data_IF_688211124735
#
_entry.id   IF_688211124735
#
_cell.length_a   1.000
_cell.length_b   1.000
_cell.length_c   1.000
_cell.angle_alpha   90.00
_cell.angle_beta   90.00
_cell.angle_gamma   90.00
#
_symmetry.space_group_name_H-M   'P 1'
#
loop_
_entity.id
_entity.type
_entity.pdbx_description
1 polymer ?
#
# COMPACT_ATOMS: atom_id res chain seq x y z
N UNK A 1 -12.25 11.67 26.34
CA UNK A 1 -11.52 10.48 25.83
C UNK A 1 -10.35 10.30 27.05
N UNK A 2 -10.56 10.15 27.61
CA UNK A 2 -9.35 9.54 28.89
C UNK A 2 -8.56 9.15 28.29
N UNK A 3 -7.21 10.00 28.73
CA UNK A 3 -5.23 9.89 28.43
C UNK A 3 -5.00 8.18 28.55
N UNK A 4 -5.76 6.88 29.11
CA UNK A 4 -6.01 5.85 28.99
C UNK A 4 -6.84 5.26 27.54
N UNK A 5 -7.64 5.49 27.37
CA UNK A 5 -8.60 5.05 26.49
C UNK A 5 -7.70 6.00 24.95
N UNK A 6 -7.40 7.07 25.15
CA UNK A 6 -6.26 7.42 23.68
C UNK A 6 -5.35 6.39 23.45
N UNK A 7 -4.39 5.84 24.90
CA UNK A 7 -3.17 5.06 24.39
C UNK A 7 -3.90 3.63 24.25
N UNK A 8 -4.74 2.93 24.87
CA UNK A 8 -5.81 1.88 23.91
C UNK A 8 -6.16 1.82 22.39
N UNK A 9 -6.15 3.02 22.13
CA UNK A 9 -7.14 3.00 21.21
C UNK A 9 -5.81 3.08 20.61
N UNK A 10 -4.41 3.91 20.63
CA UNK A 10 -3.56 3.77 19.71
C UNK A 10 -2.63 2.65 19.33
N UNK A 11 -2.51 1.89 20.90
CA UNK A 11 -1.75 0.47 20.59
C UNK A 11 -3.08 -0.48 19.91
N UNK A 12 -4.18 -0.64 19.96
CA UNK A 12 -4.82 -1.02 18.82
C UNK A 12 -4.70 -0.83 17.20
N UNK A 13 -4.65 0.29 17.09
CA UNK A 13 -4.17 1.15 15.85
C UNK A 13 -2.73 0.75 15.40
N UNK A 14 -2.14 0.87 16.16
CA UNK A 14 -0.49 -0.29 15.36
C UNK A 14 -0.54 -1.83 15.82
N UNK A 15 -1.56 -2.65 16.48
CA UNK A 15 -1.47 -3.60 16.35
C UNK A 15 -2.01 -4.19 14.60
N UNK A 16 -3.37 -3.56 14.57
CA UNK A 16 -3.78 -3.95 13.01
C UNK A 16 -2.86 -3.64 11.84
N UNK A 17 -2.04 -2.58 11.73
CA UNK A 17 -0.74 -1.74 10.95
C UNK A 17 -0.06 -2.95 10.89
N UNK A 18 0.63 -3.43 11.87
CA UNK A 18 1.57 -4.66 11.64
C UNK A 18 0.88 -5.63 11.52
N UNK A 19 -0.64 -5.92 11.44
CA UNK A 19 -1.57 -7.56 10.94
C UNK A 19 -1.67 -7.03 9.48
N UNK A 20 -1.98 -5.42 9.22
CA UNK A 20 -2.10 -5.22 7.98
C UNK A 20 -0.93 -5.28 7.42
N UNK A 21 0.28 -5.04 7.19
CA UNK A 21 1.42 -4.80 6.84
C UNK A 21 2.30 -6.24 6.57
N UNK A 22 1.73 -7.23 7.65
CA UNK A 22 2.44 -8.86 7.48
C UNK A 22 1.18 -9.65 6.67
N UNK A 23 0.21 -9.16 6.38
CA UNK A 23 -0.78 -10.08 5.31
C UNK A 23 -0.02 -8.98 4.05
N UNK A 24 0.28 -7.89 3.60
CA UNK A 24 0.82 -7.42 2.49
C UNK A 24 2.21 -7.70 2.07
N UNK A 25 2.78 -7.81 2.91
CA UNK A 25 4.04 -8.89 2.85
C UNK A 25 4.19 -10.19 2.10
N UNK A 26 3.02 -10.99 2.92
CA UNK A 26 2.67 -12.18 2.52
C UNK A 26 1.98 -12.28 1.19
N UNK A 27 1.38 -11.48 0.75
CA UNK A 27 0.60 -11.38 -0.06
C UNK A 27 1.71 -11.49 -1.94
N UNK A 28 2.64 -10.45 -1.38
CA UNK A 28 4.13 -10.97 -2.55
C UNK A 28 4.40 -12.07 -2.79
N UNK A 29 4.62 -12.38 -1.58
CA UNK A 29 5.25 -14.41 -1.86
C UNK A 29 3.93 -15.33 -2.53
N UNK A 30 2.56 -15.09 -2.30
CA UNK A 30 1.84 -15.48 -2.78
C UNK A 30 2.09 -15.45 -4.76
N UNK A 31 1.85 -14.50 -4.65
CA UNK A 31 2.24 -14.13 -6.23
C UNK A 31 2.99 -14.48 -6.96
N UNK A 32 4.48 -14.11 -6.53
CA UNK A 32 5.44 -15.21 -6.83
C UNK A 32 5.43 -16.54 -7.12
N UNK A 33 4.80 -17.43 -6.17
CA UNK A 33 4.55 -18.98 -6.55
C UNK A 33 3.57 -18.84 -7.30
N UNK A 34 2.67 -18.40 -7.41
CA UNK A 34 1.22 -18.66 -8.61
C UNK A 34 1.82 -18.47 -10.09
N UNK A 35 1.80 -19.32 -10.84
CA UNK A 35 2.12 -20.00 -12.37
C UNK A 35 1.20 -19.21 -13.22
N UNK A 36 0.21 -18.46 -12.81
CA UNK A 36 -0.57 -17.55 -13.88
C UNK A 36 0.08 -16.19 -13.80
N UNK A 37 -0.37 -15.85 -14.79
CA UNK A 37 -0.07 -14.45 -15.29
C UNK A 37 -0.51 -13.40 -14.72
N UNK A 38 0.52 -12.45 -14.34
CA UNK A 38 0.42 -11.09 -13.64
C UNK A 38 -1.29 -10.51 -13.30
N UNK A 39 -1.57 -10.30 -14.66
CA UNK A 39 -2.58 -9.77 -14.80
C UNK A 39 -4.05 -10.19 -14.15
N UNK A 40 -4.06 -11.39 -14.64
CA UNK A 40 -4.95 -12.47 -13.34
C UNK A 40 -5.18 -12.47 -12.23
N UNK A 41 -3.68 -12.81 -11.75
CA UNK A 41 -3.41 -12.48 -10.06
C UNK A 41 -4.30 -11.18 -9.47
N UNK A 42 -3.79 -9.50 -10.48
CA UNK A 42 -3.90 -8.50 -9.99
C UNK A 42 -5.84 -8.61 -10.21
N UNK A 43 -6.38 -9.48 -11.50
CA UNK A 43 -7.87 -8.97 -11.04
C UNK A 43 -8.41 -10.18 -10.45
N UNK A 44 -8.57 -11.21 -10.01
CA UNK A 44 -8.82 -12.09 -8.95
C UNK A 44 -8.36 -11.71 -7.52
N UNK A 45 -7.58 -10.96 -7.38
CA UNK A 45 -7.22 -9.90 -5.92
C UNK A 45 -8.39 -9.06 -5.95
N UNK A 46 -8.51 -8.01 -6.62
CA UNK A 46 -9.73 -6.94 -6.64
C UNK A 46 -11.01 -7.98 -7.04
N UNK A 47 -11.41 -8.61 -7.86
CA UNK A 47 -12.76 -9.25 -7.45
C UNK A 47 -13.00 -9.80 -6.06
N UNK A 48 -12.18 -10.64 -5.26
CA UNK A 48 -12.26 -11.43 -4.08
C UNK A 48 -12.29 -10.26 -3.19
N UNK A 49 -11.90 -9.08 -3.30
CA UNK A 49 -11.50 -8.35 -2.36
C UNK A 49 -13.07 -7.33 -2.20
N UNK A 50 -13.97 -7.12 -3.32
CA UNK A 50 -15.43 -6.62 -3.49
C UNK A 50 -16.52 -7.17 -2.63
N UNK A 51 -16.62 -8.59 -2.41
CA UNK A 51 -17.63 -9.15 -1.16
C UNK A 51 -17.10 -8.58 -0.01
N UNK A 52 -15.85 -8.50 0.29
CA UNK A 52 -15.19 -7.89 1.54
C UNK A 52 -15.47 -6.70 1.95
N UNK A 53 -15.34 -5.97 0.59
CA UNK A 53 -15.31 -4.19 1.16
C UNK A 53 -16.81 -3.89 1.23
N UNK A 54 -17.72 -4.78 0.10
CA UNK A 54 -19.11 -4.75 0.43
C UNK A 54 -19.52 -4.35 1.95
N UNK A 55 -19.23 -5.64 1.98
CA UNK A 55 -19.51 -5.93 3.56
C UNK A 55 -18.96 -4.75 4.99
N UNK A 56 -17.57 -4.61 4.88
CA UNK A 56 -17.56 -3.28 5.46
C UNK A 56 -18.46 -2.02 5.27
N UNK A 57 -18.43 -1.68 3.94
CA UNK A 57 -19.29 -0.81 3.97
C UNK A 57 -20.81 -0.59 4.21
N UNK A 58 -21.27 -1.81 4.45
CA UNK A 58 -22.58 -1.74 5.09
C UNK A 58 -22.42 -1.83 6.39
N UNK A 59 -21.31 -2.52 7.12
CA UNK A 59 -20.81 -2.31 8.32
C UNK A 59 -20.66 -0.66 9.23
N UNK A 60 -20.31 -0.29 8.35
CA UNK A 60 -19.59 0.98 8.31
C UNK A 60 -20.98 2.21 8.52
N UNK A 61 -21.62 1.86 7.61
CA UNK A 61 -23.12 3.07 6.95
C UNK A 61 -23.94 2.59 8.43
N UNK A 62 -24.17 1.32 8.95
CA UNK A 62 -25.04 0.88 10.17
C UNK A 62 -24.44 1.83 11.64
N UNK A 63 -23.10 2.47 11.31
CA UNK A 63 -22.81 3.00 13.00
C UNK A 63 -22.70 3.96 12.89
N UNK A 64 -22.46 5.35 11.36
CA UNK A 64 -22.50 6.39 11.23
C UNK A 64 -23.25 5.90 9.97
N UNK A 65 -24.50 6.84 9.76
CA UNK A 65 -25.43 6.61 9.02
C UNK A 65 -24.51 8.55 8.66
N UNK A 66 -24.35 8.55 7.55
CA UNK A 66 -23.69 9.35 6.70
C UNK A 66 -25.13 10.09 5.90
N UNK A 67 -25.25 11.59 5.80
CA UNK A 67 -26.19 11.54 4.54
C UNK A 67 -24.93 12.81 3.66
N UNK A 68 -24.00 12.10 3.07
CA UNK A 68 -23.19 12.23 2.54
C UNK A 68 -23.59 11.90 0.90
N UNK A 69 -24.55 12.90 0.03
CA UNK A 69 -25.20 13.20 -0.88
C UNK A 69 -23.62 13.55 -2.00
N UNK A 70 -23.46 12.45 -2.42
CA UNK A 70 -22.17 12.18 -3.11
C UNK A 70 -22.64 12.65 -4.42
N UNK A 71 -22.11 14.11 -4.55
CA UNK A 71 -22.03 15.18 -5.64
C UNK A 71 -21.20 14.10 -6.46
N UNK A 72 -21.32 14.48 -7.77
CA UNK A 72 -20.64 13.85 -9.21
C UNK A 72 -19.23 14.22 -9.33
N UNK A 73 -18.98 15.52 -8.79
CA UNK A 73 -17.45 15.47 -8.38
C UNK A 73 -16.73 14.82 -7.74
N UNK A 74 -17.29 14.28 -6.70
CA UNK A 74 -16.33 13.21 -5.49
C UNK A 74 -16.35 11.98 -6.36
N UNK A 75 -17.55 11.54 -7.05
CA UNK A 75 -17.15 10.14 -7.57
C UNK A 75 -16.81 10.25 -8.90
N UNK A 76 -16.04 11.33 -9.52
CA UNK A 76 -15.40 11.72 -10.65
C UNK A 76 -13.82 11.45 -10.28
N UNK A 77 -13.16 11.85 -8.59
CA UNK A 77 -12.30 11.98 -8.20
C UNK A 77 -12.32 10.10 -7.54
N UNK A 78 -13.19 9.83 -7.03
CA UNK A 78 -13.20 8.27 -6.69
C UNK A 78 -12.79 7.55 -7.54
N UNK A 79 -13.55 7.57 -9.26
CA UNK A 79 -13.42 7.06 -10.03
C UNK A 79 -11.71 6.82 -10.70
N UNK A 80 -11.48 8.13 -10.23
CA UNK A 80 -10.01 8.16 -11.34
C UNK A 80 -9.38 7.76 -10.18
N UNK A 81 -9.59 8.11 -8.79
CA UNK A 81 -8.45 7.32 -7.79
C UNK A 81 -8.31 5.95 -7.78
N UNK A 82 -9.19 5.30 -8.65
CA UNK A 82 -9.58 3.56 -8.72
C UNK A 82 -8.90 3.47 -9.93
N UNK A 83 -8.73 3.86 -10.92
CA UNK A 83 -8.12 3.91 -11.82
C UNK A 83 -6.36 4.15 -11.33
N UNK A 84 -6.35 5.03 -11.21
CA UNK A 84 -4.64 5.16 -11.05
C UNK A 84 -4.07 4.16 -10.07
N UNK A 85 -5.03 3.15 -9.17
CA UNK A 85 -4.74 2.18 -8.01
C UNK A 85 -4.62 1.01 -9.24
N UNK A 86 -5.66 0.59 -10.11
CA UNK A 86 -5.93 0.11 -10.89
C UNK A 86 -4.75 -0.34 -11.59
N UNK A 87 -4.05 0.60 -12.56
CA UNK A 87 -2.89 1.10 -13.13
C UNK A 87 -1.53 0.59 -12.36
N UNK A 88 -1.37 1.24 -11.24
CA UNK A 88 -0.33 1.02 -10.21
C UNK A 88 -0.20 -0.40 -9.72
N UNK A 89 -1.47 -1.04 -9.36
CA UNK A 89 -1.57 -2.50 -9.35
C UNK A 89 -1.19 -3.84 -10.37
N UNK A 90 -1.52 -2.82 -11.46
CA UNK A 90 -0.83 -3.77 -13.02
C UNK A 90 0.25 -3.55 -12.99
N UNK A 91 1.07 -2.33 -13.00
CA UNK A 91 2.54 -2.26 -13.21
C UNK A 91 3.11 -2.82 -12.21
N UNK A 92 3.08 -2.98 -11.17
CA UNK A 92 3.73 -3.56 -9.73
C UNK A 92 3.37 -5.14 -10.30
N UNK A 93 2.64 -5.87 -10.61
CA UNK A 93 2.57 -7.63 -11.02
C UNK A 93 3.51 -7.42 -11.84
N UNK A 94 3.49 -6.61 -13.12
CA UNK A 94 3.89 -6.81 -14.67
C UNK A 94 5.70 -6.90 -14.01
N UNK A 95 6.01 -6.05 -13.25
CA UNK A 95 7.17 -5.45 -13.00
C UNK A 95 7.85 -6.80 -12.23
N UNK A 96 6.85 -7.54 -11.44
CA UNK A 96 7.33 -9.19 -11.11
C UNK A 96 7.95 -10.50 -12.00
N UNK A 97 7.90 -10.09 -13.26
CA UNK A 97 7.97 -10.96 -14.32
C UNK A 97 9.29 -10.51 -14.57
N UNK A 98 9.75 -9.11 -14.54
CA UNK A 98 11.07 -8.81 -14.92
C UNK A 98 11.68 -9.04 -13.76
N UNK A 99 11.99 -8.80 -12.58
CA UNK A 99 12.74 -8.21 -11.21
C UNK A 99 12.23 -9.23 -10.55
N UNK A 100 13.19 -8.98 -9.08
CA UNK A 100 12.93 -9.39 -7.95
C UNK A 100 11.65 -9.36 -7.42
N UNK A 101 11.47 -10.14 -6.35
CA UNK A 101 10.13 -9.21 -5.52
C UNK A 101 10.59 -7.92 -4.52
N UNK A 102 11.98 -8.10 -4.15
CA UNK A 102 12.40 -7.06 -3.17
C UNK A 102 12.65 -6.04 -4.16
N UNK A 103 13.66 -6.27 -5.38
CA UNK A 103 13.69 -5.09 -6.30
C UNK A 103 11.98 -4.38 -6.53
N UNK A 104 11.09 -4.80 -6.86
CA UNK A 104 9.73 -4.36 -7.37
C UNK A 104 9.62 -3.27 -5.97
N UNK A 105 9.46 -3.83 -4.35
CA UNK A 105 9.35 -3.67 -3.31
C UNK A 105 9.85 -2.34 -3.07
N UNK A 106 11.16 -2.67 -3.24
CA UNK A 106 12.00 -1.06 -3.10
C UNK A 106 11.31 -0.27 -3.77
N UNK A 107 11.51 -0.57 -4.97
CA UNK A 107 10.51 0.78 -5.60
C UNK A 107 9.04 1.35 -5.41
N UNK A 108 8.14 0.52 -5.22
CA UNK A 108 7.25 1.08 -4.58
C UNK A 108 7.12 1.51 -3.26
N UNK A 109 8.13 1.20 -2.39
CA UNK A 109 8.44 2.16 -0.91
C UNK A 109 8.89 3.57 -1.40
N UNK A 110 9.86 3.91 -2.70
CA UNK A 110 10.02 4.94 -2.65
C UNK A 110 8.77 5.92 -3.30
N UNK A 111 7.33 5.64 -3.41
CA UNK A 111 6.37 6.32 -3.29
C UNK A 111 5.94 7.57 -2.06
N UNK A 112 6.46 7.69 -1.10
CA UNK A 112 6.35 8.45 0.10
C UNK A 112 6.87 9.66 -0.14
N UNK A 113 8.07 9.11 -0.74
CA UNK A 113 9.12 10.94 -1.42
C UNK A 113 8.45 11.32 -2.53
N UNK A 114 7.62 10.64 -3.54
CA UNK A 114 6.75 11.38 -4.25
C UNK A 114 6.10 12.08 -3.76
N UNK A 115 4.94 12.01 -2.42
CA UNK A 115 3.81 12.64 -1.89
C UNK A 115 4.06 13.39 -1.16
N UNK A 116 5.80 13.31 -0.67
CA UNK A 116 6.26 14.21 0.12
C UNK A 116 6.31 15.75 -1.03
N UNK A 117 6.97 15.54 -2.08
CA UNK A 117 8.04 16.29 -3.07
C UNK A 117 6.92 16.83 -3.17
N UNK A 118 5.46 15.99 -3.90
CA UNK A 118 3.93 16.84 -4.61
C UNK A 118 3.44 17.62 -3.19
N UNK A 119 3.48 16.86 -2.27
CA UNK A 119 2.75 17.99 -1.00
C UNK A 119 3.27 19.29 -0.14
N UNK A 120 4.65 19.51 -0.72
CA UNK A 120 5.62 20.48 -0.15
C UNK A 120 5.57 21.33 -1.59
N UNK A 121 5.29 21.21 -3.28
CA UNK A 121 5.13 21.98 -4.42
C UNK A 121 3.94 22.37 -4.31
N UNK A 122 2.73 21.58 -3.85
CA UNK A 122 1.86 21.93 -4.77
C UNK A 122 0.50 22.19 -3.57
N UNK A 123 0.92 21.77 -2.62
CA UNK A 123 -0.32 21.68 -1.07
C UNK A 123 0.93 22.74 -0.30
N UNK A 124 1.64 23.29 -0.35
CA UNK A 124 2.33 24.19 0.54
C UNK A 124 2.33 23.19 1.72
N UNK A 125 2.64 21.91 2.40
CA UNK A 125 2.45 21.39 3.71
C UNK A 125 3.99 21.47 4.19
N UNK A 126 3.71 21.88 5.87
CA UNK A 126 4.61 21.77 6.36
C UNK A 126 5.52 20.62 7.15
N UNK A 127 6.54 20.56 6.49
CA UNK A 127 7.07 19.23 7.12
C UNK A 127 7.80 18.96 8.17
N UNK A 128 7.66 18.35 9.51
CA UNK A 128 8.54 17.86 10.32
C UNK A 128 10.14 17.47 9.87
N UNK A 129 11.14 17.96 10.33
CA UNK A 129 12.25 17.33 10.32
C UNK A 129 12.51 16.73 10.71
N UNK A 130 12.00 16.31 11.64
CA UNK A 130 11.88 14.43 12.36
C UNK A 130 11.00 13.53 11.29
N UNK A 131 9.92 13.59 10.64
CA UNK A 131 9.58 12.85 9.48
C UNK A 131 10.72 12.99 8.38
N UNK A 132 11.25 13.62 8.08
CA UNK A 132 12.24 13.34 7.29
C UNK A 132 13.59 12.86 7.46
N UNK A 133 13.68 13.28 8.58
CA UNK A 133 14.37 11.74 9.03
C UNK A 133 14.47 10.46 9.22
N UNK A 134 12.95 9.85 9.61
CA UNK A 134 12.58 8.68 9.59
C UNK A 134 11.98 8.72 8.63
N UNK A 135 12.10 8.85 7.34
CA UNK A 135 11.86 8.79 6.27
C UNK A 135 13.32 8.11 5.16
N UNK A 136 14.51 9.13 5.62
CA UNK A 136 15.49 8.61 5.32
C UNK A 136 15.83 7.12 5.81
N UNK A 137 15.79 7.24 7.02
CA UNK A 137 16.48 5.78 8.01
C UNK A 137 15.72 4.84 7.38
N UNK A 138 14.21 5.31 6.85
CA UNK A 138 13.45 3.39 6.53
C UNK A 138 13.93 3.87 4.90
N UNK A 139 14.27 4.49 4.23
CA UNK A 139 14.96 4.82 2.56
C UNK A 139 16.10 3.22 2.94
N UNK A 140 16.85 4.01 4.08
CA UNK A 140 18.11 3.43 3.97
C UNK A 140 18.27 2.23 4.81
N UNK A 141 17.36 1.12 5.48
CA UNK A 141 17.00 0.28 5.40
C UNK A 141 16.88 -0.48 4.83
N UNK A 142 15.49 -0.30 3.98
CA UNK A 142 15.12 -1.08 2.05
C UNK A 142 16.43 -0.93 1.09
N UNK A 143 17.14 0.06 1.19
CA UNK A 143 18.80 -0.06 0.60
C UNK A 143 19.63 -1.01 1.07
N UNK A 144 19.78 -1.09 2.54
CA UNK A 144 20.73 -2.21 2.79
C UNK A 144 20.11 -3.83 2.67
N UNK A 145 19.20 -3.56 2.80
CA UNK A 145 18.13 -5.01 2.47
C UNK A 145 18.06 -5.62 1.02
N UNK A 146 18.20 -4.54 -0.05
CA UNK A 146 18.22 -4.87 -1.04
C UNK A 146 19.26 -4.66 -2.27
N UNK A 147 20.49 -5.28 -1.40
CA UNK A 147 21.82 -5.17 -1.74
C UNK A 147 21.44 -5.59 -3.22
N UNK A 148 22.11 -4.27 -3.80
CA UNK A 148 22.51 -4.96 -5.59
C UNK A 148 23.39 -5.43 -6.19
N UNK A 149 23.57 -6.66 -5.74
CA UNK A 149 24.41 -7.26 -6.11
C UNK A 149 24.52 -9.21 -6.27
N UNK A 150 23.35 -9.41 -5.49
CA UNK A 150 23.09 -10.58 -5.50
C UNK A 150 22.12 -11.58 -6.33
N UNK A 151 22.17 -10.56 -7.21
CA UNK A 151 21.79 -11.76 -8.67
C UNK A 151 22.20 -13.66 -8.94
N UNK A 152 23.00 -13.40 -7.90
CA UNK A 152 23.03 -15.03 -8.00
C UNK A 152 22.59 -15.50 -7.12
N UNK A 153 21.90 -15.53 -5.77
CA UNK A 153 20.90 -16.26 -5.39
C UNK A 153 19.61 -16.23 -5.83
N UNK A 154 19.38 -15.52 -6.77
CA UNK A 154 17.90 -16.05 -7.72
C UNK A 154 18.10 -17.54 -8.54
N UNK A 155 19.15 -17.65 -8.55
CA UNK A 155 19.16 -19.29 -9.63
C UNK A 155 19.62 -20.37 -8.65
N UNK A 156 19.32 -20.08 -7.38
CA UNK A 156 19.88 -21.39 -6.32
C UNK A 156 18.36 -22.15 -6.34
N UNK A 157 17.12 -21.37 -6.09
CA UNK A 157 16.23 -21.79 -5.85
C UNK A 157 14.72 -21.78 -6.80
N UNK A 158 14.68 -22.84 -7.86
CA UNK A 158 13.63 -23.07 -8.52
C UNK A 158 13.67 -23.27 -10.17
#
# INVERSE_FOLDING_TARGET
MNAEEIKKEQVKGILLLLVGAFMLGGSGIFVKISDSSPSLIAFYRALLALPFLYIWMKYEERLEPSDLTLDKRYFFFIFLGGICFALDMSIWNWSLSFTSLASSTLMVNTAPVFVIVFGLVFLSYKINISFIAILCLAMLGIFLVVQPGDERLSLIHI
#
